data_IF_646818991632
#
_entry.id   IF_646818991632
#
_cell.length_a   1.000
_cell.length_b   1.000
_cell.length_c   1.000
_cell.angle_alpha   90.00
_cell.angle_beta   90.00
_cell.angle_gamma   90.00
#
_symmetry.space_group_name_H-M   'P 1'
#
loop_
_entity.id
_entity.type
_entity.pdbx_description
1 polymer ?
#
# COMPACT_ATOMS: atom_id res chain seq x y z
N UNK A 1 -13.58 9.27 16.68
CA UNK A 1 -13.25 9.31 15.23
C UNK A 1 -11.97 9.54 14.73
N UNK A 2 -10.58 10.03 16.28
CA UNK A 2 -9.24 10.70 15.72
C UNK A 2 -8.34 9.82 16.19
N UNK A 3 -8.98 8.55 16.90
CA UNK A 3 -8.18 7.47 17.05
C UNK A 3 -7.77 6.37 15.99
N UNK A 4 -8.34 6.24 14.97
CA UNK A 4 -8.40 5.85 13.86
C UNK A 4 -7.17 6.46 12.61
N UNK A 5 -7.10 8.27 12.67
CA UNK A 5 -6.44 8.35 12.21
C UNK A 5 -5.04 8.48 12.43
N UNK A 6 -4.72 8.74 13.76
CA UNK A 6 -3.38 8.93 14.43
C UNK A 6 -2.69 7.01 14.02
N UNK A 7 -3.52 6.19 14.09
CA UNK A 7 -2.85 4.59 14.30
C UNK A 7 -2.57 4.32 12.99
N UNK A 8 -3.80 4.96 12.07
CA UNK A 8 -3.02 4.85 10.48
C UNK A 8 -1.74 5.45 10.15
N UNK A 9 -1.42 6.74 10.65
CA UNK A 9 -0.54 7.53 10.15
C UNK A 9 0.56 6.79 10.77
N UNK A 10 0.97 6.12 12.10
CA UNK A 10 2.06 5.40 12.70
C UNK A 10 2.27 4.46 12.21
N UNK A 11 1.19 3.56 11.72
CA UNK A 11 1.29 2.30 11.21
C UNK A 11 1.67 2.62 9.40
N UNK A 12 1.68 3.53 8.50
CA UNK A 12 1.61 4.21 7.37
C UNK A 12 3.74 4.29 7.29
N UNK A 13 4.03 4.96 8.71
CA UNK A 13 5.30 5.62 8.84
C UNK A 13 6.36 4.21 9.13
N UNK A 14 5.46 3.37 9.82
CA UNK A 14 6.44 2.24 10.10
C UNK A 14 6.56 1.23 8.96
N UNK A 15 5.41 1.00 8.54
CA UNK A 15 5.60 0.42 6.86
C UNK A 15 6.59 0.93 5.99
N UNK A 16 6.46 2.23 5.91
CA UNK A 16 7.10 3.53 5.15
C UNK A 16 8.91 2.98 5.28
N UNK A 17 8.91 3.15 6.72
CA UNK A 17 10.67 2.73 7.20
C UNK A 17 11.36 1.31 6.85
N UNK A 18 9.87 -0.25 7.18
CA UNK A 18 9.95 -1.42 7.11
C UNK A 18 10.39 -1.22 5.45
N UNK A 19 9.80 -0.94 4.60
CA UNK A 19 9.75 -1.03 3.01
C UNK A 19 11.00 -0.23 2.50
N UNK A 20 11.71 0.58 3.31
CA UNK A 20 12.68 1.35 3.35
C UNK A 20 14.28 0.84 3.35
N UNK A 21 14.13 0.27 4.60
CA UNK A 21 15.48 -0.11 4.70
C UNK A 21 15.64 -1.99 4.42
N UNK A 22 16.78 -2.09 4.85
CA UNK A 22 17.11 -3.75 4.16
C UNK A 22 18.28 -3.93 3.11
N UNK A 23 18.44 -5.18 3.09
CA UNK A 23 19.29 -5.20 1.90
C UNK A 23 18.71 -5.09 0.37
N UNK A 24 19.77 -4.60 -0.73
CA UNK A 24 19.30 -4.12 -1.76
C UNK A 24 18.20 -5.10 -2.74
N UNK A 25 18.30 -6.72 -2.30
CA UNK A 25 17.68 -7.46 -3.17
C UNK A 25 15.89 -7.17 -1.63
N UNK A 26 16.11 -6.91 -0.65
CA UNK A 26 14.96 -7.25 -0.33
C UNK A 26 13.76 -5.38 -0.16
N UNK A 27 14.75 -4.08 -0.28
CA UNK A 27 14.15 -3.43 -0.08
C UNK A 27 12.86 -3.06 -1.26
N UNK A 28 12.22 -2.44 -0.97
CA UNK A 28 11.47 -1.65 -1.73
C UNK A 28 11.95 -0.61 -2.71
N UNK A 29 11.94 -0.86 -3.97
CA UNK A 29 11.99 0.60 -5.01
C UNK A 29 10.34 1.89 -4.56
N UNK A 30 10.63 2.69 -5.06
CA UNK A 30 9.38 4.00 -4.72
C UNK A 30 8.64 3.42 -5.85
N UNK A 31 9.00 2.62 -7.13
CA UNK A 31 8.00 2.25 -8.11
C UNK A 31 7.42 1.33 -7.65
N UNK A 32 7.90 0.65 -6.77
CA UNK A 32 7.25 -0.94 -6.67
C UNK A 32 6.14 -0.50 -5.83
N UNK A 33 5.75 0.48 -5.08
CA UNK A 33 4.72 1.19 -4.18
C UNK A 33 4.11 2.20 -4.49
N UNK A 34 4.37 2.96 -5.73
CA UNK A 34 3.73 3.84 -6.29
C UNK A 34 2.35 2.82 -7.76
N UNK A 35 2.85 1.94 -7.75
CA UNK A 35 2.25 1.23 -8.59
C UNK A 35 1.40 0.36 -8.16
N UNK A 36 1.32 0.50 -7.09
CA UNK A 36 -0.05 -0.23 -6.01
C UNK A 36 -1.32 0.97 -6.59
N UNK A 37 -0.31 2.44 -5.49
CA UNK A 37 -1.22 4.00 -5.61
C UNK A 37 -1.74 4.29 -6.91
N UNK A 38 -1.15 4.10 -8.05
CA UNK A 38 -1.29 4.81 -8.88
C UNK A 38 -2.65 3.83 -10.01
N UNK A 39 -2.73 3.00 -9.58
CA UNK A 39 -3.88 1.79 -9.36
C UNK A 39 -5.14 2.48 -9.07
N UNK A 40 -5.26 2.58 -7.66
CA UNK A 40 -6.12 3.32 -6.70
C UNK A 40 -6.02 4.66 -7.32
N UNK A 41 -5.38 5.72 -7.51
CA UNK A 41 -5.78 6.90 -7.72
C UNK A 41 -6.16 7.40 -9.03
N UNK A 42 -6.14 5.77 -10.17
CA UNK A 42 -7.56 5.95 -11.53
C UNK A 42 -8.57 5.23 -10.90
N UNK A 43 -8.78 5.19 -9.96
CA UNK A 43 -10.67 4.80 -9.55
C UNK A 43 -10.59 6.00 -8.94
N UNK A 44 -11.93 6.66 -9.75
CA UNK A 44 -12.22 7.82 -9.10
C UNK A 44 -13.35 7.89 -8.42
N UNK A 45 -13.89 6.83 -7.91
CA UNK A 45 -15.07 6.85 -6.72
C UNK A 45 -15.03 5.00 -6.19
N UNK A 46 -15.36 4.35 -5.47
CA UNK A 46 -15.55 3.22 -4.99
C UNK A 46 -16.04 1.91 -5.67
N UNK A 47 -15.17 0.93 -6.23
CA UNK A 47 -15.87 0.28 -7.47
C UNK A 47 -14.95 -0.93 -6.67
N UNK A 48 -15.73 -1.83 -5.88
CA UNK A 48 -15.65 -3.11 -5.26
C UNK A 48 -15.17 -4.07 -6.16
N UNK A 49 -15.57 -4.37 -7.70
CA UNK A 49 -15.00 -5.09 -8.70
C UNK A 49 -13.61 -4.97 -9.03
N UNK A 50 -13.38 -3.09 -9.23
CA UNK A 50 -11.75 -3.02 -9.75
C UNK A 50 -11.06 -3.23 -8.36
N UNK A 51 -11.24 -3.05 -7.44
CA UNK A 51 -10.94 -3.32 -6.23
C UNK A 51 -9.96 -4.88 -6.12
N UNK A 52 -11.16 -5.56 -5.78
CA UNK A 52 -10.81 -7.20 -6.15
C UNK A 52 -10.06 -7.57 -7.35
N UNK A 53 -10.40 -6.67 -8.15
CA UNK A 53 -9.35 -7.34 -9.80
C UNK A 53 -7.25 -6.78 -8.83
N UNK A 54 -7.28 -5.94 -7.89
CA UNK A 54 -6.02 -5.45 -7.81
C UNK A 54 -5.57 -6.93 -7.14
N UNK A 55 -6.08 -7.81 -6.21
CA UNK A 55 -5.49 -8.46 -5.59
C UNK A 55 -4.89 -10.00 -6.20
N UNK A 56 -5.50 -9.94 -7.40
CA UNK A 56 -4.32 -10.88 -8.42
C UNK A 56 -2.69 -10.45 -9.13
N UNK A 57 -2.92 -9.28 -9.30
CA UNK A 57 -2.20 -8.45 -9.50
C UNK A 57 -1.28 -8.32 -8.65
N UNK A 58 -1.27 -7.78 -7.45
CA UNK A 58 -0.66 -8.00 -6.29
C UNK A 58 0.24 -9.17 -5.95
N UNK A 59 -0.82 -9.98 -6.07
CA UNK A 59 -0.08 -11.79 -5.69
C UNK A 59 0.80 -12.12 -6.81
N UNK A 60 0.87 -11.71 -8.38
CA UNK A 60 1.41 -12.20 -9.63
C UNK A 60 2.95 -11.38 -8.99
N UNK A 61 2.55 -10.14 -8.50
CA UNK A 61 3.97 -9.10 -8.23
C UNK A 61 4.71 -9.57 -7.18
N UNK A 62 4.04 -10.04 -5.86
CA UNK A 62 5.04 -10.85 -4.80
C UNK A 62 5.27 -12.03 -5.13
N UNK A 63 4.80 -13.13 -6.20
CA UNK A 63 5.26 -14.07 -6.81
C UNK A 63 6.38 -14.17 -7.72
N UNK A 64 6.83 -12.88 -8.84
CA UNK A 64 7.48 -12.71 -9.56
C UNK A 64 8.94 -11.96 -9.01
N UNK A 65 8.50 -10.89 -7.57
CA UNK A 65 9.84 -10.58 -7.05
C UNK A 65 10.19 -10.87 -5.75
N UNK A 66 9.43 -11.49 -4.87
CA UNK A 66 9.51 -11.73 -3.72
C UNK A 66 9.85 -10.68 -2.70
N UNK A 67 10.99 -11.56 -1.70
CA UNK A 67 10.94 -10.27 -0.66
C UNK A 67 9.72 -9.50 -0.03
N UNK A 68 10.12 -8.05 0.57
CA UNK A 68 9.05 -7.51 0.90
C UNK A 68 7.57 -7.11 0.17
N UNK A 69 8.09 -7.02 -1.23
CA UNK A 69 6.80 -7.42 -2.17
C UNK A 69 5.52 -8.34 -1.42
N UNK A 70 5.94 -9.14 -1.16
CA UNK A 70 4.58 -10.17 -0.59
C UNK A 70 4.15 -9.54 0.68
N UNK A 71 5.05 -8.90 1.73
CA UNK A 71 4.45 -8.07 3.04
C UNK A 71 3.40 -6.93 2.29
N UNK A 72 4.37 -6.04 1.08
CA UNK A 72 3.08 -5.17 0.60
C UNK A 72 2.27 -5.89 0.25
N UNK A 73 1.84 -7.27 -0.50
CA UNK A 73 1.14 -7.64 -1.90
C UNK A 73 -0.36 -8.08 -0.04
N UNK A 74 0.55 -8.94 1.28
CA UNK A 74 -0.21 -8.89 2.48
C UNK A 74 -1.03 -7.76 2.54
N UNK A 75 -0.16 -6.85 3.01
CA UNK A 75 -0.93 -5.78 4.24
C UNK A 75 -1.76 -5.29 2.48
N UNK A 76 -2.10 -4.79 1.49
CA UNK A 76 -2.89 -4.32 0.31
C UNK A 76 -4.02 -5.07 0.49
N UNK A 77 -3.87 -6.76 0.26
CA UNK A 77 -5.04 -7.25 0.33
C UNK A 77 -6.14 -7.47 1.71
N UNK A 78 -5.13 -7.45 2.65
CA UNK A 78 -6.40 -7.09 3.96
C UNK A 78 -6.45 -5.58 4.24
N UNK A 79 -5.96 -4.81 3.62
CA UNK A 79 -6.63 -3.49 3.26
C UNK A 79 -8.08 -3.31 2.10
N UNK A 80 -7.44 -4.09 1.17
CA UNK A 80 -8.80 -3.86 0.47
C UNK A 80 -10.28 -4.72 0.75
N UNK A 81 -10.01 -5.99 1.79
CA UNK A 81 -10.99 -6.95 2.51
C UNK A 81 -12.00 -5.93 3.31
N UNK A 82 -11.08 -4.81 3.92
CA UNK A 82 -11.88 -4.01 4.94
C UNK A 82 -12.37 -2.51 4.13
N UNK A 83 -12.26 -2.25 2.76
CA UNK A 83 -12.97 -1.33 2.32
C UNK A 83 -14.45 -1.93 1.65
N UNK A 84 -15.65 -1.04 2.19
CA UNK A 84 -16.74 -1.32 2.29
C UNK A 84 -17.63 -0.03 1.44
N UNK A 85 -16.84 0.81 1.82
CA UNK A 85 -17.83 2.27 1.20
C UNK A 85 -16.58 3.14 0.55
N UNK A 86 -17.23 4.11 -0.01
CA UNK A 86 -16.34 5.27 -0.49
C UNK A 86 -15.60 6.15 0.89
N UNK A 87 -16.60 5.73 1.84
CA UNK A 87 -15.01 6.78 2.91
C UNK A 87 -14.02 5.59 2.91
N UNK A 88 -14.37 4.67 3.62
CA UNK A 88 -13.43 3.11 3.49
C UNK A 88 -12.23 3.50 2.45
N UNK A 89 -12.58 3.37 0.82
CA UNK A 89 -11.87 3.63 -0.20
C UNK A 89 -10.79 4.81 -0.22
N UNK A 90 -11.43 5.84 0.62
CA UNK A 90 -10.19 7.47 0.62
C UNK A 90 -9.79 6.89 1.74
N UNK A 91 -9.91 6.63 2.83
CA UNK A 91 -9.13 5.92 3.79
C UNK A 91 -7.83 5.28 3.20
N UNK A 92 -8.05 4.12 2.59
CA UNK A 92 -6.84 3.24 2.24
C UNK A 92 -6.47 3.87 1.21
N UNK A 93 -6.53 4.91 0.25
CA UNK A 93 -5.76 6.03 -1.01
C UNK A 93 -5.06 6.42 0.00
N UNK A 94 -5.58 7.58 1.19
CA UNK A 94 -4.75 8.07 1.71
C UNK A 94 -3.55 7.44 2.92
N UNK A 95 -3.88 6.27 3.22
CA UNK A 95 -2.75 5.16 3.72
C UNK A 95 -2.02 4.45 2.76
N UNK A 96 -2.24 4.13 1.55
CA UNK A 96 -1.32 4.10 0.89
C UNK A 96 -0.33 5.11 0.26
N UNK A 97 -1.08 6.22 0.40
CA UNK A 97 -0.21 7.68 -0.18
C UNK A 97 0.77 7.90 0.84
N UNK A 98 0.04 7.70 2.41
CA UNK A 98 1.25 7.89 3.35
C UNK A 98 2.67 7.11 3.50
N UNK A 99 2.09 5.70 3.27
CA UNK A 99 3.38 4.44 2.82
C UNK A 99 4.30 5.33 2.16
N UNK A 100 4.00 5.79 0.53
CA UNK A 100 4.80 6.20 -0.08
C UNK A 100 5.75 7.40 0.37
N UNK A 101 4.82 8.49 1.05
CA UNK A 101 5.49 9.64 1.66
C UNK A 101 6.53 9.26 2.89
N UNK A 102 6.15 8.53 3.77
CA UNK A 102 6.99 7.66 4.93
C UNK A 102 8.80 6.72 4.29
N UNK A 103 8.03 6.16 2.76
CA UNK A 103 9.43 5.41 2.08
C UNK A 103 10.03 6.54 2.10
N UNK A 104 9.88 7.09 1.40
CA UNK A 104 10.81 8.42 0.50
C UNK A 104 11.30 8.87 1.62
N UNK A 105 10.74 9.53 2.76
CA UNK A 105 11.52 10.29 4.15
C UNK A 105 12.34 9.22 4.59
N UNK A 106 12.20 7.91 4.63
CA UNK A 106 13.40 7.22 5.14
C UNK A 106 14.12 6.82 4.29
N UNK A 107 14.40 7.34 3.11
CA UNK A 107 15.52 7.07 1.81
C UNK A 107 15.19 6.34 1.01
N UNK A 108 13.70 5.63 1.04
CA UNK A 108 13.64 5.05 -0.32
C UNK A 108 13.83 5.94 -1.48
N UNK A 109 14.45 4.88 -2.65
CA UNK A 109 14.68 5.14 -3.87
C UNK A 109 13.68 4.71 -4.77
#
# INVERSE_FOLDING_TARGET
>A
MTGNALSLNKQANELGQYFAQGGERDRLSSSQIRNVLDKLQRMKSFDLTKLQLLRPLLAYAAGRHGGKVKELQKISDQAIQMVQNDQHFVNFKNFFEAIVAYHRYHGGK
#
